data_IF_464990815356
#
_entry.id   IF_464990815356
#
_cell.length_a   1.000
_cell.length_b   1.000
_cell.length_c   1.000
_cell.angle_alpha   90.00
_cell.angle_beta   90.00
_cell.angle_gamma   90.00
#
_symmetry.space_group_name_H-M   'P 1'
#
loop_
_entity.id
_entity.type
_entity.pdbx_description
1 polymer ?
#
# COMPACT_ATOMS: atom_id res chain seq x y z
N UNK A 1 5.12 -33.91 12.92
CA UNK A 1 3.86 -34.17 12.07
C UNK A 1 3.08 -33.03 12.80
N UNK A 2 1.99 -32.76 12.81
CA UNK A 2 1.37 -31.04 13.51
C UNK A 2 1.90 -29.97 13.53
N UNK A 3 1.39 -29.38 12.53
CA UNK A 3 1.53 -27.79 12.46
C UNK A 3 0.10 -27.42 11.96
N UNK A 4 -1.04 -27.81 12.38
CA UNK A 4 -2.03 -27.52 12.01
C UNK A 4 -2.46 -26.11 12.08
N UNK A 5 -1.78 -25.37 12.11
CA UNK A 5 -2.02 -23.78 12.51
C UNK A 5 -2.46 -22.79 11.34
N UNK A 6 -2.81 -21.64 12.49
CA UNK A 6 -3.15 -20.51 11.56
C UNK A 6 -1.91 -20.22 10.90
N UNK A 7 -1.49 -20.46 9.52
CA UNK A 7 -0.95 -20.08 9.06
C UNK A 7 -1.03 -18.83 7.99
N UNK A 8 -0.47 -17.65 8.04
CA UNK A 8 -0.33 -16.00 7.22
C UNK A 8 0.85 -15.92 6.35
N UNK A 9 0.84 -16.14 5.25
CA UNK A 9 2.18 -16.03 4.41
C UNK A 9 1.96 -14.42 4.33
N UNK A 10 3.34 -13.50 4.53
CA UNK A 10 3.38 -12.10 4.13
C UNK A 10 4.73 -12.07 3.01
N UNK A 11 4.73 -11.63 1.96
CA UNK A 11 5.89 -11.57 0.55
C UNK A 11 6.53 -10.03 0.71
N UNK A 12 7.31 -9.99 0.82
CA UNK A 12 8.27 -8.95 0.59
C UNK A 12 8.91 -8.90 -0.97
N UNK A 13 8.59 -8.18 -1.86
CA UNK A 13 8.32 -8.32 -3.39
C UNK A 13 9.81 -7.54 -3.69
N UNK A 14 10.83 -7.74 -3.99
CA UNK A 14 12.22 -7.08 -4.85
C UNK A 14 12.26 -7.62 -5.96
N UNK A 15 12.28 -7.08 -7.28
CA UNK A 15 12.76 -7.29 -8.39
C UNK A 15 14.34 -7.82 -8.46
N UNK A 16 15.22 -8.58 -8.58
CA UNK A 16 16.65 -9.40 -8.90
C UNK A 16 17.18 -8.65 -9.32
N UNK A 17 16.88 -7.33 -10.27
CA UNK A 17 18.19 -6.53 -10.92
C UNK A 17 17.90 -5.26 -9.96
N UNK A 18 17.44 -4.93 -9.05
CA UNK A 18 17.71 -3.99 -8.36
C UNK A 18 16.04 -3.19 -8.82
N UNK A 19 15.88 -1.61 -8.22
CA UNK A 19 15.34 -0.83 -8.75
C UNK A 19 13.73 -1.12 -8.30
N UNK A 20 12.56 -0.54 -8.49
CA UNK A 20 11.20 -0.41 -8.12
C UNK A 20 10.09 -1.50 -9.12
N UNK A 21 9.73 -2.44 -8.15
CA UNK A 21 9.00 -3.78 -8.74
C UNK A 21 7.96 -3.09 -9.61
N UNK A 22 8.06 -3.55 -10.66
CA UNK A 22 6.73 -3.13 -12.30
C UNK A 22 5.28 -3.56 -11.66
N UNK A 23 4.61 -3.06 -12.24
CA UNK A 23 3.21 -3.83 -12.22
C UNK A 23 2.89 -5.02 -12.79
N UNK A 24 3.27 -5.37 -13.80
CA UNK A 24 3.52 -6.61 -14.60
C UNK A 24 3.90 -7.44 -13.76
N UNK A 25 5.04 -7.65 -13.24
CA UNK A 25 5.73 -8.44 -12.62
C UNK A 25 4.98 -8.49 -11.04
N UNK A 26 4.54 -7.21 -10.59
CA UNK A 26 3.24 -7.74 -9.30
C UNK A 26 2.12 -8.12 -9.80
N UNK A 27 1.68 -7.95 -10.41
CA UNK A 27 0.48 -8.57 -10.85
C UNK A 27 0.62 -10.28 -11.01
N UNK A 28 1.73 -10.68 -11.95
CA UNK A 28 2.64 -12.04 -12.04
C UNK A 28 2.52 -12.52 -11.00
N UNK A 29 3.34 -11.79 -9.82
CA UNK A 29 3.12 -12.96 -8.14
C UNK A 29 1.93 -13.16 -7.69
N UNK A 30 0.97 -12.43 -8.02
CA UNK A 30 -0.34 -12.51 -6.80
C UNK A 30 -1.32 -13.09 -8.19
N UNK A 31 -0.91 -13.62 -9.39
CA UNK A 31 -1.65 -14.54 -10.11
C UNK A 31 -0.85 -15.54 -9.43
N UNK A 32 0.21 -16.46 -9.80
CA UNK A 32 1.19 -16.93 -8.89
C UNK A 32 0.68 -17.32 -7.13
N UNK A 33 0.27 -16.51 -6.33
CA UNK A 33 -0.36 -16.96 -5.16
C UNK A 33 -1.48 -17.23 -5.59
N UNK A 34 -2.47 -16.04 -6.20
CA UNK A 34 -3.69 -17.44 -6.58
C UNK A 34 -4.06 -18.49 -6.85
N UNK A 35 -2.82 -19.30 -7.53
CA UNK A 35 -2.61 -20.49 -8.16
C UNK A 35 -2.58 -21.32 -7.00
N UNK A 36 -2.12 -20.95 -5.88
CA UNK A 36 -1.21 -21.88 -4.75
C UNK A 36 -3.05 -21.76 -3.41
N UNK A 37 -3.58 -20.58 -3.49
CA UNK A 37 -4.58 -20.13 -2.51
C UNK A 37 -5.66 -18.87 -2.91
N UNK A 38 -6.90 -19.49 -2.73
CA UNK A 38 -7.94 -18.65 -3.11
C UNK A 38 -7.52 -17.09 -2.09
N UNK A 39 -7.04 -17.58 -1.15
CA UNK A 39 -7.13 -16.06 -0.08
C UNK A 39 -6.14 -15.39 -0.06
N UNK A 40 -5.58 -14.60 -1.28
CA UNK A 40 -4.65 -13.44 -1.49
C UNK A 40 -4.77 -11.93 -1.45
N UNK A 41 -4.69 -11.18 -0.66
CA UNK A 41 -4.97 -9.90 -0.76
C UNK A 41 -3.24 -9.12 -1.06
N UNK A 42 -3.81 -8.42 -2.26
CA UNK A 42 -2.56 -7.48 -2.61
C UNK A 42 -2.32 -6.42 -1.58
N UNK A 43 -0.70 -5.86 -1.15
CA UNK A 43 -0.51 -5.00 -0.38
C UNK A 43 0.27 -3.95 -1.28
N UNK A 44 0.24 -3.10 -2.08
CA UNK A 44 1.13 -2.30 -3.33
C UNK A 44 1.76 -1.45 -2.12
N UNK A 45 2.71 -0.83 -2.37
CA UNK A 45 3.38 -1.20 -3.90
C UNK A 45 4.31 -2.59 -4.20
N UNK A 46 4.46 -3.35 -3.02
CA UNK A 46 5.91 -4.45 -3.29
C UNK A 46 5.27 -5.02 -2.06
N UNK A 47 3.94 -5.70 -1.26
CA UNK A 47 3.85 -6.46 -0.77
C UNK A 47 2.52 -7.49 -0.74
N UNK A 48 2.32 -8.83 -0.45
CA UNK A 48 0.95 -9.54 -0.38
C UNK A 48 0.85 -10.43 0.49
N UNK A 49 0.10 -10.63 1.15
CA UNK A 49 -0.87 -11.67 2.45
C UNK A 49 -1.33 -12.95 1.20
N UNK A 50 -1.05 -13.89 2.21
CA UNK A 50 -1.75 -14.87 1.61
C UNK A 50 -2.56 -15.80 2.83
N UNK A 51 -3.29 -16.19 3.09
CA UNK A 51 -3.99 -16.87 4.18
C UNK A 51 -3.88 -18.60 3.52
N UNK A 52 -2.70 -19.38 3.68
CA UNK A 52 -1.95 -20.87 3.44
C UNK A 52 -2.74 -21.85 4.08
N UNK A 53 -3.65 -21.68 5.01
CA UNK A 53 -3.70 -22.85 5.59
C UNK A 53 -4.81 -24.35 4.81
N UNK A 54 -5.43 -23.83 4.09
CA UNK A 54 -5.70 -25.01 2.94
C UNK A 54 -4.47 -25.23 1.93
N UNK A 55 -3.93 -24.49 1.86
CA UNK A 55 -2.91 -25.14 0.77
C UNK A 55 -2.01 -25.86 1.31
N UNK A 56 -0.90 -25.91 2.52
CA UNK A 56 -0.12 -26.79 3.26
C UNK A 56 -1.29 -27.74 2.89
N UNK A 57 -2.10 -27.77 4.00
CA UNK A 57 -2.78 -29.26 3.89
C UNK A 57 -2.96 -29.77 2.49
N UNK A 58 -3.77 -28.92 1.44
CA UNK A 58 -3.51 -29.76 0.14
C UNK A 58 -2.30 -30.49 -0.38
N UNK A 59 -1.17 -29.44 -0.25
CA UNK A 59 0.01 -29.58 -0.73
C UNK A 59 0.59 -30.88 -0.03
N UNK A 60 0.38 -31.25 1.05
CA UNK A 60 1.12 -32.05 2.29
C UNK A 60 2.45 -31.49 2.87
N UNK A 61 2.64 -30.33 2.45
CA UNK A 61 3.75 -29.27 3.23
C UNK A 61 3.85 -28.84 4.68
N UNK A 62 5.11 -28.37 4.95
CA UNK A 62 5.04 -27.02 5.97
C UNK A 62 5.38 -26.07 5.08
N UNK A 63 4.66 -24.82 5.86
CA UNK A 63 5.20 -23.49 5.41
C UNK A 63 6.31 -23.08 4.95
N UNK A 64 7.49 -23.88 5.45
CA UNK A 64 9.04 -23.50 5.09
C UNK A 64 8.98 -23.60 3.75
N UNK A 65 8.83 -24.73 3.08
CA UNK A 65 8.87 -25.23 1.92
C UNK A 65 7.56 -25.12 1.11
N UNK A 66 6.75 -24.43 1.47
CA UNK A 66 5.52 -24.12 0.39
C UNK A 66 6.52 -22.59 -0.07
N UNK A 67 6.76 -21.56 1.27
CA UNK A 67 7.55 -20.64 1.31
C UNK A 67 8.49 -20.41 -0.30
N UNK A 68 9.48 -21.82 -0.02
CA UNK A 68 10.73 -21.66 -0.48
C UNK A 68 10.17 -22.06 -2.46
N UNK A 69 9.22 -22.76 -2.63
CA UNK A 69 8.29 -23.02 -3.63
C UNK A 69 7.84 -21.93 -4.44
N UNK A 70 7.18 -20.90 -3.45
CA UNK A 70 6.75 -19.67 -4.01
C UNK A 70 7.79 -18.60 -4.42
N UNK A 71 8.96 -18.13 -3.50
CA UNK A 71 9.72 -17.98 -4.05
C UNK A 71 10.75 -18.62 -4.84
N UNK A 72 10.72 -19.41 -5.69
CA UNK A 72 11.31 -19.91 -6.75
C UNK A 72 10.69 -19.31 -8.00
N UNK A 73 9.60 -20.12 -7.56
CA UNK A 73 8.47 -19.67 -8.98
C UNK A 73 8.65 -17.91 -9.22
N UNK A 74 8.84 -17.20 -7.99
CA UNK A 74 8.51 -15.57 -8.97
C UNK A 74 9.62 -15.44 -9.12
N UNK A 75 10.79 -16.00 -8.81
CA UNK A 75 11.84 -15.79 -9.33
C UNK A 75 12.09 -16.52 -10.56
N UNK A 76 12.01 -17.71 -10.97
CA UNK A 76 11.48 -17.99 -12.28
C UNK A 76 10.96 -17.48 -13.35
N UNK A 77 9.50 -17.02 -12.73
CA UNK A 77 8.50 -16.78 -13.75
C UNK A 77 8.79 -15.18 -14.27
N UNK A 78 9.04 -14.58 -13.19
CA UNK A 78 8.75 -12.93 -13.09
C UNK A 78 9.94 -12.66 -12.60
N UNK A 79 11.13 -13.02 -12.46
CA UNK A 79 12.19 -12.39 -12.23
C UNK A 79 12.20 -11.70 -10.31
N UNK A 80 11.63 -11.93 -9.30
CA UNK A 80 11.00 -11.31 -8.30
C UNK A 80 11.80 -12.10 -7.08
N UNK A 81 12.29 -11.59 -6.09
CA UNK A 81 12.87 -12.25 -5.26
C UNK A 81 11.74 -11.88 -4.03
N UNK A 82 11.84 -12.68 -2.92
CA UNK A 82 10.62 -12.71 -2.27
C UNK A 82 11.04 -12.80 -0.93
N UNK A 83 11.08 -12.04 0.61
CA UNK A 83 11.32 -11.72 1.73
C UNK A 83 9.99 -12.61 1.98
N UNK A 84 10.05 -13.97 3.08
CA UNK A 84 8.81 -14.08 3.22
C UNK A 84 8.97 -14.59 4.58
N UNK A 85 7.60 -13.81 5.20
CA UNK A 85 7.09 -14.35 6.76
C UNK A 85 6.36 -14.83 6.91
N UNK A 86 6.08 -15.55 7.92
CA UNK A 86 5.02 -16.97 8.13
C UNK A 86 4.74 -16.84 9.54
N UNK A 87 3.38 -16.92 9.72
CA UNK A 87 2.59 -16.94 11.28
C UNK A 87 1.35 -16.84 11.49
N UNK A 88 1.06 -16.98 12.55
CA UNK A 88 -0.25 -16.90 12.95
C UNK A 88 -1.46 -16.19 12.76
N UNK A 89 -0.94 -15.04 12.35
CA UNK A 89 -1.71 -13.57 11.92
C UNK A 89 -1.01 -12.89 10.88
N UNK A 90 -1.96 -11.64 10.25
CA UNK A 90 -1.35 -10.85 9.50
C UNK A 90 -0.28 -9.92 10.03
N UNK A 91 -0.13 -9.52 11.54
CA UNK A 91 0.58 -8.40 11.74
C UNK A 91 1.80 -9.36 11.93
N UNK A 92 1.35 -10.19 12.72
CA UNK A 92 3.04 -10.70 12.78
C UNK A 92 3.79 -11.62 11.43
N UNK A 93 3.19 -12.01 10.64
CA UNK A 93 3.69 -12.49 9.37
C UNK A 93 4.50 -11.49 8.62
N UNK A 94 4.05 -10.27 8.93
CA UNK A 94 4.01 -8.54 8.02
C UNK A 94 5.92 -8.45 9.17
N UNK A 95 5.66 -8.37 10.71
CA UNK A 95 6.81 -8.05 11.09
C UNK A 95 7.91 -9.46 11.10
N UNK A 96 7.69 -10.66 10.69
CA UNK A 96 8.36 -11.62 10.29
C UNK A 96 9.31 -11.69 8.81
N UNK A 97 8.63 -10.96 8.32
CA UNK A 97 8.76 -10.71 6.34
C UNK A 97 9.46 -9.30 6.52
N UNK A 98 9.40 -8.85 7.38
CA UNK A 98 10.49 -7.32 7.74
C UNK A 98 11.71 -7.91 7.93
N UNK A 99 12.33 -9.41 8.79
CA UNK A 99 13.19 -9.39 9.71
C UNK A 99 13.42 -10.62 8.29
N UNK A 100 13.11 -10.99 8.38
CA UNK A 100 13.74 -12.56 7.27
C UNK A 100 14.60 -11.82 5.99
N UNK A 101 15.09 -9.96 5.82
CA UNK A 101 15.41 -10.07 4.50
C UNK A 101 14.85 -10.31 3.37
N UNK A 102 16.23 -9.52 2.46
CA UNK A 102 16.09 -10.08 1.06
C UNK A 102 16.48 -11.57 0.76
N UNK A 103 15.83 -12.17 0.25
CA UNK A 103 15.55 -13.30 -0.69
C UNK A 103 15.96 -14.70 1.13
N UNK A 104 15.32 -14.15 1.87
CA UNK A 104 14.86 -14.60 3.15
C UNK A 104 13.41 -15.59 3.52
N UNK A 105 13.29 -16.49 4.42
CA UNK A 105 12.37 -16.77 4.78
C UNK A 105 12.22 -17.12 6.53
N UNK A 106 11.17 -16.44 7.16
CA UNK A 106 11.26 -16.66 8.77
C UNK A 106 9.78 -16.93 9.08
N UNK A 107 10.04 -18.33 9.56
CA UNK A 107 8.36 -18.78 10.42
C UNK A 107 8.54 -18.62 11.74
N UNK A 108 7.18 -18.16 12.37
CA UNK A 108 7.45 -17.52 13.94
C UNK A 108 6.51 -18.69 14.58
N UNK A 109 7.08 -19.37 15.50
CA UNK A 109 6.10 -20.27 15.93
C UNK A 109 4.74 -20.23 16.53
N UNK A 110 3.67 -20.79 16.91
CA UNK A 110 2.61 -20.32 17.00
C UNK A 110 2.57 -20.16 19.01
N UNK A 111 3.32 -20.71 19.61
CA UNK A 111 4.23 -20.64 20.47
C UNK A 111 4.01 -18.99 21.53
N UNK A 112 2.90 -18.58 22.13
CA UNK A 112 2.67 -17.23 22.93
C UNK A 112 3.94 -16.88 23.52
N UNK A 113 4.81 -17.72 24.47
CA UNK A 113 5.80 -16.78 24.90
C UNK A 113 7.27 -16.51 23.40
N UNK A 114 7.37 -17.62 22.63
CA UNK A 114 8.31 -16.71 21.89
C UNK A 114 7.70 -15.43 20.50
N UNK A 115 6.34 -15.86 20.57
CA UNK A 115 5.84 -14.66 19.63
C UNK A 115 6.17 -13.42 20.67
N UNK A 116 5.89 -13.48 21.84
CA UNK A 116 6.26 -12.05 23.01
C UNK A 116 7.61 -11.83 23.12
N UNK A 117 8.58 -13.03 22.85
CA UNK A 117 9.82 -12.87 22.63
C UNK A 117 10.64 -12.11 21.33
N UNK A 118 10.36 -12.32 20.63
CA UNK A 118 10.44 -12.28 19.35
C UNK A 118 9.74 -10.36 19.19
N UNK A 119 8.34 -9.79 19.68
CA UNK A 119 7.90 -8.64 19.61
C UNK A 119 8.90 -7.97 20.50
N UNK A 120 9.04 -8.50 21.57
CA UNK A 120 9.65 -7.55 23.15
C UNK A 120 10.42 -6.30 22.78
N UNK A 121 11.15 -6.65 22.15
CA UNK A 121 11.78 -5.72 21.67
C UNK A 121 11.81 -4.54 20.24
N UNK A 122 11.10 -4.78 19.57
CA UNK A 122 10.28 -3.49 18.21
C UNK A 122 9.93 -2.66 18.91
N UNK A 123 10.08 -1.73 17.80
CA UNK A 123 9.75 -0.24 18.16
C UNK A 123 8.23 -0.04 18.35
N UNK A 124 7.72 0.51 19.00
CA UNK A 124 6.16 0.81 18.82
C UNK A 124 5.64 1.38 17.67
N UNK A 125 6.12 1.53 16.27
CA UNK A 125 5.68 1.66 15.07
C UNK A 125 6.02 0.69 14.43
N UNK A 126 6.67 -0.69 14.89
CA UNK A 126 6.11 -2.21 13.88
C UNK A 126 4.64 -2.77 14.17
N UNK A 127 4.16 -1.86 15.17
CA UNK A 127 2.38 -2.72 15.49
C UNK A 127 1.99 -2.17 13.96
N UNK A 128 1.10 -2.37 13.80
CA UNK A 128 0.42 -2.22 13.06
C UNK A 128 -1.18 -1.64 13.18
N UNK A 129 -1.57 -0.42 12.58
CA UNK A 129 -2.25 0.80 13.10
C UNK A 129 -1.76 1.55 14.10
N UNK A 130 -0.45 1.74 14.30
CA UNK A 130 0.02 2.96 15.23
C UNK A 130 0.81 3.66 14.12
N UNK A 131 0.33 4.59 14.23
CA UNK A 131 0.55 6.25 12.97
C UNK A 131 1.99 6.73 13.76
N UNK A 132 2.44 7.29 13.08
CA UNK A 132 3.59 8.87 13.73
C UNK A 132 2.83 9.29 14.62
N UNK A 133 1.81 9.57 15.13
CA UNK A 133 0.92 10.73 15.72
C UNK A 133 0.91 9.70 17.45
N UNK A 134 0.43 8.58 17.00
CA UNK A 134 -0.13 7.43 17.93
C UNK A 134 1.41 7.05 18.47
N UNK A 135 2.48 6.95 18.15
CA UNK A 135 4.06 6.43 18.11
C UNK A 135 4.65 7.52 18.86
N UNK A 136 4.57 8.67 18.57
CA UNK A 136 5.05 9.91 18.98
C UNK A 136 4.05 10.24 20.87
N UNK A 137 3.10 9.65 20.64
CA UNK A 137 2.38 10.03 21.78
C UNK A 137 2.67 8.90 22.92
N UNK A 138 2.81 7.32 22.54
CA UNK A 138 3.41 6.91 23.34
C UNK A 138 4.63 6.74 23.55
N UNK A 139 5.42 7.01 22.74
CA UNK A 139 6.90 7.51 23.34
C UNK A 139 7.23 8.28 24.59
N UNK A 140 6.55 9.52 24.12
CA UNK A 140 6.16 10.57 25.55
C UNK A 140 5.88 9.90 26.50
N UNK A 141 5.28 8.78 26.60
CA UNK A 141 5.18 8.07 27.77
C UNK A 141 6.12 7.11 28.75
N UNK A 142 6.80 7.26 28.05
CA UNK A 142 8.15 5.44 28.13
C UNK A 142 7.97 4.82 27.29
N UNK A 143 6.49 4.79 26.66
CA UNK A 143 6.11 3.42 25.59
C UNK A 143 6.87 3.09 24.02
N UNK A 144 7.61 3.04 24.44
CA UNK A 144 8.65 3.06 22.80
C UNK A 144 8.67 2.01 22.39
N UNK A 145 8.78 0.46 22.93
CA UNK A 145 8.77 -1.16 22.62
C UNK A 145 6.97 -1.57 22.87
N UNK A 146 7.14 -2.70 21.79
CA UNK A 146 6.04 -3.44 21.81
C UNK A 146 6.09 -4.24 22.83
N UNK A 147 6.98 -4.42 23.57
CA UNK A 147 6.95 -5.25 25.15
C UNK A 147 6.65 -4.46 26.41
N UNK A 148 7.06 -2.75 26.24
CA UNK A 148 6.81 -1.97 27.42
C UNK A 148 5.13 -1.40 27.00
N UNK A 149 4.81 -1.54 25.60
CA UNK A 149 3.03 -1.03 25.29
C UNK A 149 2.78 -3.19 26.17
N UNK A 150 3.01 -4.24 26.01
CA UNK A 150 2.53 -5.11 26.27
C UNK A 150 2.35 -4.85 27.24
N UNK A 151 3.52 -4.43 28.40
CA UNK A 151 3.31 -4.90 29.95
C UNK A 151 2.31 -3.28 30.63
N UNK A 152 2.05 -2.54 29.68
CA UNK A 152 1.64 -1.25 30.20
C UNK A 152 0.06 -1.89 30.72
N UNK A 153 -0.88 -1.10 31.89
CA UNK A 153 -2.27 -1.42 31.94
C UNK A 153 -2.79 -1.25 30.50
N UNK A 154 -4.34 -1.54 30.18
CA UNK A 154 -5.02 -1.26 29.54
C UNK A 154 -5.63 -0.23 29.62
N UNK A 155 -6.05 0.10 30.93
CA UNK A 155 -7.05 1.07 31.27
C UNK A 155 -5.29 2.44 30.86
N UNK A 156 -4.57 2.53 31.35
CA UNK A 156 -3.61 3.82 30.94
C UNK A 156 -3.70 3.94 29.35
N UNK A 157 -3.85 2.85 28.78
CA UNK A 157 -3.12 2.73 27.13
C UNK A 157 -4.64 3.12 26.48
N UNK A 158 -5.67 3.27 26.72
CA UNK A 158 -7.08 3.51 26.95
C UNK A 158 -6.92 5.01 27.08
N UNK A 159 -6.50 5.55 27.88
CA UNK A 159 -6.32 6.94 28.59
C UNK A 159 -5.86 7.64 27.41
N UNK A 160 -4.58 7.11 27.02
CA UNK A 160 -3.37 8.05 26.31
C UNK A 160 -3.79 7.83 24.40
N UNK A 161 -4.46 6.46 24.16
CA UNK A 161 -5.04 6.77 22.76
C UNK A 161 -6.40 6.79 22.34
N UNK A 162 -7.38 6.68 23.78
CA UNK A 162 -8.61 6.68 23.61
C UNK A 162 -9.12 5.28 23.15
N UNK A 163 -10.40 5.22 23.89
CA UNK A 163 -10.85 3.27 24.39
C UNK A 163 -10.62 2.46 22.87
N UNK A 164 -10.95 2.84 21.69
CA UNK A 164 -10.74 1.86 20.42
C UNK A 164 -9.47 1.48 20.16
N UNK A 165 -8.59 2.84 20.22
CA UNK A 165 -7.08 2.70 19.28
C UNK A 165 -6.39 1.92 20.93
N UNK A 166 -6.35 2.33 22.00
CA UNK A 166 -5.62 1.87 23.38
C UNK A 166 -5.97 0.51 22.91
N UNK A 167 -7.21 0.04 23.26
CA UNK A 167 -7.63 -1.81 23.23
C UNK A 167 -6.74 -2.36 22.16
N UNK A 168 -7.01 -1.84 20.73
CA UNK A 168 -6.30 -3.02 19.75
C UNK A 168 -4.77 -3.06 19.39
N UNK A 169 -4.18 -1.84 20.01
CA UNK A 169 -2.51 -1.61 20.25
C UNK A 169 -2.32 -2.51 21.50
N UNK A 170 -2.52 -2.68 22.14
CA UNK A 170 -2.87 -3.37 23.58
C UNK A 170 -2.42 -5.20 23.39
N UNK A 171 -3.62 -5.24 22.36
CA UNK A 171 -4.03 -7.08 21.65
C UNK A 171 -2.70 -6.76 20.82
N UNK A 172 -2.65 -5.99 19.57
CA UNK A 172 -1.58 -6.28 19.03
C UNK A 172 0.05 -6.67 19.67
N UNK A 173 0.26 -5.39 20.85
CA UNK A 173 1.74 -5.84 21.43
C UNK A 173 1.76 -6.82 22.09
N UNK A 174 0.44 -8.14 22.41
CA UNK A 174 0.35 -9.23 23.24
C UNK A 174 0.42 -10.22 22.02
N UNK A 175 0.27 -9.83 20.46
CA UNK A 175 0.52 -10.55 19.32
C UNK A 175 -0.82 -10.94 18.92
N UNK A 176 -2.30 -10.42 19.33
CA UNK A 176 -2.70 -10.66 18.75
C UNK A 176 -3.55 -9.61 17.56
N UNK A 177 -4.03 -10.49 16.37
CA UNK A 177 -4.57 -9.49 15.84
C UNK A 177 -5.78 -10.48 15.00
N UNK A 178 -6.68 -9.65 15.07
CA UNK A 178 -8.01 -10.62 14.60
C UNK A 178 -8.38 -10.41 13.05
N UNK A 179 -7.27 -9.59 12.18
CA UNK A 179 -7.67 -9.14 11.50
C UNK A 179 -7.71 -10.04 10.22
N UNK A 180 -8.64 -10.08 9.31
CA UNK A 180 -8.06 -11.12 8.34
C UNK A 180 -7.81 -10.92 6.80
N UNK A 181 -7.04 -11.51 6.56
CA UNK A 181 -6.74 -11.84 5.17
C UNK A 181 -7.82 -11.77 3.97
N UNK A 182 -8.24 -10.58 3.30
CA UNK A 182 -9.36 -10.22 2.89
C UNK A 182 -8.63 -10.86 1.31
N UNK A 183 -9.55 -11.84 0.35
CA UNK A 183 -9.07 -12.04 -0.55
C UNK A 183 -9.72 -11.30 -2.08
N UNK A 184 -9.36 -10.75 -2.72
CA UNK A 184 -9.93 -9.69 -3.89
C UNK A 184 -10.51 -8.60 -3.50
N UNK A 185 -9.60 -8.17 -2.54
CA UNK A 185 -9.82 -6.61 -1.90
C UNK A 185 -9.07 -6.38 -3.04
N UNK A 186 -9.60 -5.01 -4.31
CA UNK A 186 -9.33 -4.35 -5.19
C UNK A 186 -7.74 -3.58 -4.31
N UNK A 187 -6.91 -3.74 -5.36
CA UNK A 187 -6.16 -3.03 -4.34
C UNK A 187 -6.43 -1.41 -3.90
N UNK A 188 -6.21 -1.67 -2.36
CA UNK A 188 -6.93 -0.14 -1.69
C UNK A 188 -6.52 1.12 -2.40
N UNK A 189 -5.54 0.85 -3.41
CA UNK A 189 -4.92 2.28 -3.62
C UNK A 189 -4.57 2.14 -5.26
N UNK A 190 -4.53 2.82 -5.84
CA UNK A 190 -3.46 2.82 -7.15
C UNK A 190 -2.45 3.90 -7.13
N UNK A 191 -1.35 3.73 -7.22
CA UNK A 191 -0.16 4.79 -6.97
C UNK A 191 0.44 5.20 -8.12
N UNK A 192 1.42 6.27 -8.37
CA UNK A 192 2.42 6.66 -9.58
C UNK A 192 2.86 7.85 -9.00
N UNK A 193 3.96 7.80 -8.94
CA UNK A 193 4.75 8.71 -8.69
C UNK A 193 5.83 9.23 -9.95
N UNK A 194 6.66 10.41 -9.89
CA UNK A 194 7.72 10.65 -10.75
C UNK A 194 8.46 11.37 -9.84
N UNK A 195 10.30 11.14 -10.28
CA UNK A 195 11.01 11.49 -9.75
C UNK A 195 11.54 12.33 -11.25
N UNK A 196 12.73 13.32 -10.00
CA UNK A 196 12.68 14.67 -10.86
C UNK A 196 14.35 13.78 -11.11
N UNK A 197 15.21 14.76 -12.10
CA UNK A 197 16.12 14.47 -12.70
C UNK A 197 17.28 14.63 -11.40
N UNK A 198 16.89 16.25 -11.47
CA UNK A 198 17.73 17.35 -10.22
C UNK A 198 16.48 17.41 -9.26
N UNK A 199 17.16 17.86 -7.79
CA UNK A 199 16.08 18.20 -7.43
C UNK A 199 15.92 20.00 -7.30
N UNK A 200 14.21 20.13 -7.73
CA UNK A 200 13.35 20.74 -8.08
C UNK A 200 12.99 21.82 -7.55
N UNK A 201 12.96 23.03 -7.46
CA UNK A 201 12.36 24.26 -6.85
C UNK A 201 11.25 24.99 -7.61
N UNK A 202 10.82 24.90 -8.95
CA UNK A 202 10.32 25.22 -9.59
C UNK A 202 8.67 24.74 -9.23
N UNK A 203 7.20 25.62 -9.31
CA UNK A 203 6.63 25.27 -8.55
C UNK A 203 6.06 24.81 -9.85
N UNK A 204 6.07 25.55 -11.21
CA UNK A 204 5.51 25.20 -12.49
C UNK A 204 5.67 23.78 -12.86
N UNK A 205 7.22 23.41 -12.26
CA UNK A 205 7.40 21.98 -12.53
C UNK A 205 6.92 20.89 -11.76
N UNK A 206 6.69 21.44 -10.39
CA UNK A 206 5.56 20.80 -9.77
C UNK A 206 4.18 20.05 -10.41
N UNK A 207 3.20 21.40 -10.58
CA UNK A 207 2.20 21.14 -10.90
C UNK A 207 2.69 20.81 -12.11
N UNK A 208 2.87 20.44 -13.22
CA UNK A 208 3.08 19.54 -14.16
C UNK A 208 3.61 18.49 -14.48
N UNK A 209 4.45 18.43 -13.23
CA UNK A 209 4.68 16.87 -12.56
C UNK A 209 3.46 16.34 -12.33
N UNK A 210 2.26 17.33 -11.65
CA UNK A 210 1.45 16.57 -10.37
C UNK A 210 -0.11 16.78 -11.60
N UNK A 211 0.11 17.41 -12.58
CA UNK A 211 -0.93 17.25 -13.58
C UNK A 211 -0.96 15.74 -14.18
N UNK A 212 0.76 15.46 -15.21
CA UNK A 212 1.09 14.43 -15.72
C UNK A 212 0.74 13.05 -14.52
N UNK A 213 0.65 12.98 -13.22
CA UNK A 213 0.39 12.11 -12.75
C UNK A 213 -1.16 11.99 -12.21
N UNK A 214 -1.81 13.07 -12.07
CA UNK A 214 -3.25 12.82 -12.05
C UNK A 214 -3.95 12.40 -13.22
N UNK A 215 -3.11 12.36 -14.75
CA UNK A 215 -3.64 11.57 -15.72
C UNK A 215 -3.35 10.47 -16.00
N UNK A 216 -1.86 10.21 -15.53
CA UNK A 216 -1.82 8.58 -15.51
C UNK A 216 -2.42 8.14 -14.38
N UNK A 217 -2.96 8.56 -13.00
CA UNK A 217 -3.50 7.91 -12.20
C UNK A 217 -5.19 7.42 -12.43
N UNK A 218 -5.49 8.46 -13.21
CA UNK A 218 -7.23 8.97 -13.78
C UNK A 218 -7.11 7.84 -14.48
N UNK A 219 -6.55 7.37 -15.72
CA UNK A 219 -6.49 6.37 -16.70
C UNK A 219 -6.48 5.21 -16.10
N UNK A 220 -5.34 5.20 -15.17
CA UNK A 220 -5.25 3.75 -14.53
C UNK A 220 -6.24 2.81 -14.08
N UNK A 221 -6.91 4.13 -12.59
CA UNK A 221 -8.41 3.78 -12.44
C UNK A 221 -9.42 2.93 -13.54
N UNK A 222 -9.38 4.04 -14.13
CA UNK A 222 -10.72 3.74 -15.86
C UNK A 222 -9.85 2.68 -16.40
N UNK A 223 -8.93 1.92 -16.46
CA UNK A 223 -8.70 1.25 -17.57
C UNK A 223 -8.28 -0.44 -16.37
N UNK A 224 -8.78 0.06 -15.47
CA UNK A 224 -8.65 -1.67 -14.56
C UNK A 224 -10.08 -2.14 -14.89
N UNK A 225 -10.32 -3.57 -14.23
CA UNK A 225 -11.36 -4.28 -14.48
C UNK A 225 -12.45 -3.60 -13.97
N UNK A 226 -13.84 -3.35 -14.52
CA UNK A 226 -15.04 -3.00 -13.81
C UNK A 226 -14.81 -1.20 -14.14
N UNK A 227 -13.59 -0.52 -14.18
CA UNK A 227 -13.78 0.99 -13.55
C UNK A 227 -13.42 1.11 -12.07
N UNK A 228 -12.50 2.30 -11.42
CA UNK A 228 -12.72 2.25 -10.40
C UNK A 228 -12.89 3.65 -10.04
N UNK A 229 -13.13 4.21 -9.27
CA UNK A 229 -12.98 5.62 -8.51
C UNK A 229 -12.40 5.04 -7.61
N UNK A 230 -11.74 6.80 -6.30
CA UNK A 230 -11.55 6.65 -5.73
C UNK A 230 -11.77 8.11 -4.72
N UNK A 231 -12.36 7.42 -3.48
CA UNK A 231 -12.57 8.49 -2.54
C UNK A 231 -11.65 8.76 -1.89
N UNK A 232 -10.43 8.66 -1.75
CA UNK A 232 -9.24 9.67 -1.17
C UNK A 232 -8.19 9.98 -1.68
N UNK A 233 -7.83 10.98 -1.52
CA UNK A 233 -6.34 10.99 -2.87
C UNK A 233 -4.66 11.76 -1.69
N UNK A 234 -3.86 11.09 -1.89
CA UNK A 234 -2.87 11.21 -0.81
C UNK A 234 -1.41 11.53 -1.60
N UNK A 235 -1.36 12.94 -1.48
CA UNK A 235 -0.13 13.86 -1.95
C UNK A 235 0.79 13.27 -0.99
N UNK A 236 2.07 12.60 -1.12
CA UNK A 236 3.49 12.44 -0.42
C UNK A 236 4.75 13.15 -1.68
N UNK A 237 5.23 14.36 -0.86
CA UNK A 237 6.30 14.95 -1.26
C UNK A 237 7.17 14.46 -1.07
N UNK A 238 9.40 14.24 -1.49
CA UNK A 238 10.02 13.91 -0.81
C UNK A 238 10.88 14.68 -1.36
N UNK A 239 11.48 15.70 -0.21
CA UNK A 239 12.61 16.86 -0.28
C UNK A 239 13.80 16.24 -0.51
N UNK A 240 14.98 17.04 -1.17
CA UNK A 240 16.21 16.61 -0.93
C UNK A 240 16.74 16.61 0.46
N UNK A 241 16.39 16.70 1.09
CA UNK A 241 17.23 16.46 2.71
C UNK A 241 16.48 15.05 3.04
N UNK A 242 15.54 14.73 2.57
CA UNK A 242 15.05 13.73 2.69
C UNK A 242 14.16 13.63 3.36
N UNK A 243 13.75 14.43 4.06
CA UNK A 243 12.05 14.88 4.36
C UNK A 243 11.07 14.13 3.63
N UNK A 244 9.70 13.88 4.35
CA UNK A 244 8.90 13.06 3.61
C UNK A 244 7.43 13.63 3.84
N UNK A 245 6.81 14.33 3.33
CA UNK A 245 5.58 14.90 3.66
C UNK A 245 4.50 14.48 2.80
N UNK A 246 3.28 14.63 3.59
CA UNK A 246 2.61 13.53 3.13
C UNK A 246 0.94 14.50 3.63
N UNK A 247 0.16 14.31 2.87
CA UNK A 247 -1.09 15.54 2.95
C UNK A 247 -2.20 14.39 2.10
N UNK A 248 -3.29 14.23 3.21
CA UNK A 248 -4.86 13.30 2.30
C UNK A 248 -5.56 13.74 2.48
N UNK A 249 -6.65 13.92 1.54
CA UNK A 249 -8.01 14.64 1.44
C UNK A 249 -8.74 13.44 0.94
N UNK A 250 -10.26 13.40 1.57
CA UNK A 250 -11.48 12.59 1.34
C UNK A 250 -11.87 13.21 0.42
N UNK A 251 -12.49 12.92 -1.30
CA UNK A 251 -13.30 13.74 -1.89
C UNK A 251 -14.70 13.50 -1.24
N UNK A 252 -15.29 14.80 -2.09
CA UNK A 252 -16.67 14.92 -1.55
C UNK A 252 -17.45 13.94 -2.33
N UNK A 253 -17.06 13.89 -3.35
CA UNK A 253 -17.53 12.08 -4.28
C UNK A 253 -16.71 11.53 -4.71
N UNK A 254 -16.65 9.83 -4.85
CA UNK A 254 -15.51 9.14 -5.25
C UNK A 254 -15.34 9.61 -6.93
N UNK A 255 -14.45 9.45 -7.35
CA UNK A 255 -13.87 9.88 -9.11
C UNK A 255 -12.80 9.44 -9.29
N UNK A 256 -12.52 9.04 -10.66
CA UNK A 256 -11.94 8.98 -11.51
C UNK A 256 -11.17 9.98 -12.47
N UNK A 257 -12.40 11.06 -12.56
CA UNK A 257 -12.13 12.18 -13.51
C UNK A 257 -10.93 13.04 -13.31
N UNK A 258 -10.14 13.03 -14.15
CA UNK A 258 -8.44 13.67 -13.79
C UNK A 258 -8.10 15.35 -13.46
N UNK A 259 -9.46 15.94 -13.92
CA UNK A 259 -10.08 17.22 -13.91
C UNK A 259 -9.80 17.29 -12.05
N UNK A 260 -10.63 16.77 -12.05
CA UNK A 260 -11.32 16.73 -10.45
C UNK A 260 -10.12 16.05 -9.53
N UNK A 261 -9.34 14.96 -10.02
CA UNK A 261 -7.97 14.65 -9.18
C UNK A 261 -7.21 15.79 -8.88
N UNK A 262 -6.86 16.55 -10.39
CA UNK A 262 -6.18 17.72 -10.31
C UNK A 262 -5.95 18.66 -9.44
N UNK A 263 -7.34 19.06 -9.70
CA UNK A 263 -7.73 20.03 -8.29
C UNK A 263 -7.51 19.79 -7.34
N UNK A 264 -7.71 18.57 -6.86
CA UNK A 264 -7.59 18.12 -5.62
C UNK A 264 -5.63 17.86 -5.12
N UNK A 265 -4.98 17.36 -6.03
CA UNK A 265 -3.81 17.59 -6.10
C UNK A 265 -2.75 18.79 -5.83
N UNK A 266 -3.72 19.49 -6.34
CA UNK A 266 -2.95 21.00 -6.29
C UNK A 266 -3.50 21.79 -5.30
N UNK A 267 -4.39 21.51 -4.51
CA UNK A 267 -4.99 21.75 -3.21
C UNK A 267 -4.59 20.78 -1.98
N UNK A 268 -3.96 19.90 -2.24
CA UNK A 268 -3.40 18.94 -1.11
C UNK A 268 -1.27 19.69 -1.45
N UNK A 269 -1.11 20.09 -2.40
CA UNK A 269 0.48 20.49 -3.09
C UNK A 269 0.32 22.30 -1.96
N UNK A 270 -0.69 22.98 -2.35
CA UNK A 270 -0.46 24.46 -1.50
C UNK A 270 -0.98 24.39 -0.10
N UNK A 271 -1.53 23.42 0.36
CA UNK A 271 -1.82 23.10 1.81
C UNK A 271 -0.05 22.34 2.43
N UNK A 272 0.72 22.05 1.84
CA UNK A 272 1.85 21.66 2.14
C UNK A 272 2.45 22.98 2.21
N UNK A 273 2.67 24.31 1.84
CA UNK A 273 3.60 25.43 2.26
C UNK A 273 4.80 24.98 2.01
N UNK A 274 5.46 24.27 0.96
CA UNK A 274 6.45 24.05 0.69
C UNK A 274 7.58 25.46 0.33
N UNK A 275 8.32 25.29 1.71
CA UNK A 275 8.80 26.67 1.88
C UNK A 275 10.32 27.17 1.22
N UNK A 276 10.36 27.00 -0.04
CA UNK A 276 11.41 26.63 -1.04
C UNK A 276 12.03 25.55 -0.65
N UNK A 277 11.41 24.15 0.18
CA UNK A 277 11.82 23.17 -0.13
C UNK A 277 12.27 22.66 -1.56
N UNK A 278 13.63 22.28 -1.90
CA UNK A 278 13.70 21.63 -2.98
C UNK A 278 13.16 19.78 -2.74
N UNK A 279 12.51 19.60 -4.27
CA UNK A 279 11.75 18.56 -4.16
C UNK A 279 12.14 17.24 -5.05
N UNK A 280 12.86 16.32 -4.37
CA UNK A 280 13.18 14.97 -5.04
C UNK A 280 12.43 14.14 -5.90
N UNK A 281 10.60 13.94 -5.48
CA UNK A 281 10.23 13.31 -5.62
C UNK A 281 8.74 13.61 -5.42
N UNK A 282 7.27 13.28 -6.02
CA UNK A 282 5.98 13.78 -6.21
C UNK A 282 5.02 11.86 -6.66
N UNK A 283 4.45 11.65 -5.12
CA UNK A 283 3.84 10.10 -5.48
C UNK A 283 2.08 10.88 -5.08
N UNK A 284 1.39 10.22 -5.65
CA UNK A 284 -0.12 10.45 -5.70
C UNK A 284 -0.11 8.99 -5.78
N UNK A 285 -1.35 8.97 -4.37
CA UNK A 285 -1.86 7.63 -4.22
C UNK A 285 -3.47 7.50 -4.01
N UNK A 286 -4.25 7.44 -5.03
CA UNK A 286 -5.16 6.82 -4.83
C UNK A 286 -6.03 5.54 -4.17
N UNK A 287 -6.85 6.21 -2.99
CA UNK A 287 -7.42 5.29 -1.92
C UNK A 287 -8.51 5.00 -1.47
N UNK A 288 -9.20 4.00 -1.22
CA UNK A 288 -10.59 3.51 -0.77
C UNK A 288 -11.37 3.54 -2.30
N UNK A 289 -10.68 2.81 -3.61
CA UNK A 289 -11.24 2.41 -4.63
C UNK A 289 -12.42 1.89 -4.40
N UNK A 290 -13.40 1.95 -5.15
CA UNK A 290 -14.73 1.45 -5.28
C UNK A 290 -15.10 1.04 -6.99
N UNK A 291 -15.78 0.55 -7.37
CA UNK A 291 -16.72 0.08 -8.76
C UNK A 291 -17.30 1.67 -9.03
N UNK A 292 -16.65 1.34 -9.65
CA UNK A 292 -17.92 3.30 -10.56
C UNK A 292 -19.12 2.82 -10.41
N UNK A 293 -19.77 1.69 -11.10
CA UNK A 293 -20.80 1.42 -11.13
C UNK A 293 -21.35 1.41 -9.51
N UNK A 294 -21.23 0.79 -8.49
CA UNK A 294 -21.42 1.00 -7.38
C UNK A 294 -21.39 2.72 -6.79
N UNK A 295 -20.50 3.56 -7.09
CA UNK A 295 -20.22 4.88 -6.26
C UNK A 295 -21.70 5.68 -6.80
N UNK A 296 -21.86 6.36 -5.71
CA UNK A 296 -22.67 7.49 -6.01
C UNK A 296 -22.32 8.99 -6.80
N UNK A 297 -22.19 9.23 -7.84
CA UNK A 297 -22.25 10.53 -8.26
C UNK A 297 -23.30 11.18 -8.45
N UNK A 298 -22.84 12.73 -8.21
CA UNK A 298 -23.83 13.83 -8.52
C UNK A 298 -23.55 13.96 -10.15
N UNK A 299 -24.69 13.83 -10.75
CA UNK A 299 -24.63 14.35 -12.52
C UNK A 299 -24.03 15.82 -12.38
N UNK A 300 -23.51 15.86 -13.31
CA UNK A 300 -23.28 17.77 -13.55
C UNK A 300 -23.95 18.05 -14.89
N UNK A 301 -24.63 19.75 -14.54
CA UNK A 301 -25.27 19.97 -16.04
C UNK A 301 -24.63 20.75 -16.43
N UNK A 302 -22.97 20.86 -16.09
CA UNK A 302 -21.63 21.44 -16.65
C UNK A 302 -21.18 20.52 -18.14
N UNK A 303 -21.81 21.31 -19.60
CA UNK A 303 -21.50 20.89 -20.35
C UNK A 303 -19.90 20.63 -21.01
N UNK A 304 -18.49 21.45 -20.16
CA UNK A 304 -17.80 21.62 -20.46
C UNK A 304 -17.06 20.44 -20.03
N UNK A 305 -17.73 19.99 -18.58
CA UNK A 305 -16.89 18.97 -17.44
C UNK A 305 -17.54 17.51 -18.42
N UNK A 306 -18.56 17.61 -19.01
CA UNK A 306 -19.38 16.31 -19.72
C UNK A 306 -18.36 16.19 -20.68
N UNK A 307 -17.90 17.36 -21.81
CA UNK A 307 -17.13 17.16 -22.79
C UNK A 307 -16.09 16.46 -22.39
N UNK A 308 -15.14 17.09 -20.85
CA UNK A 308 -13.85 16.64 -20.61
C UNK A 308 -13.94 14.92 -20.65
N UNK A 309 -15.27 14.69 -19.74
CA UNK A 309 -15.09 12.50 -19.28
C UNK A 309 -15.11 12.32 -20.76
N UNK A 310 -16.38 12.59 -21.49
CA UNK A 310 -16.32 11.72 -22.88
C UNK A 310 -14.91 12.13 -23.92
N UNK A 311 -13.83 12.90 -23.78
CA UNK A 311 -12.99 13.36 -23.95
C UNK A 311 -11.59 12.49 -23.63
N UNK A 312 -11.67 11.90 -22.37
CA UNK A 312 -11.14 11.43 -21.76
C UNK A 312 -10.77 10.31 -21.87
N UNK A 313 -12.39 9.44 -21.87
CA UNK A 313 -12.67 7.72 -22.26
C UNK A 313 -12.18 7.48 -23.83
N UNK A 314 -12.44 8.60 -24.61
CA UNK A 314 -11.56 8.17 -26.03
C UNK A 314 -10.51 8.28 -26.21
N UNK A 315 -9.87 9.18 -25.15
CA UNK A 315 -8.25 9.19 -25.10
C UNK A 315 -7.36 7.99 -24.63
N UNK A 316 -8.18 7.50 -23.63
CA UNK A 316 -7.83 6.08 -22.56
C UNK A 316 -7.90 5.13 -23.76
N UNK A 317 -8.85 4.75 -24.26
CA UNK A 317 -9.13 4.05 -25.57
C UNK A 317 -7.75 4.01 -27.03
N UNK A 318 -7.88 5.20 -27.27
CA UNK A 318 -6.55 5.47 -28.18
C UNK A 318 -5.03 4.86 -27.67
N UNK A 319 -5.01 5.76 -26.00
CA UNK A 319 -3.83 5.04 -25.30
C UNK A 319 -3.66 3.47 -24.86
N UNK A 320 -4.67 3.06 -24.78
CA UNK A 320 -5.03 1.26 -24.61
C UNK A 320 -4.25 0.46 -25.98
N UNK A 321 -4.67 1.11 -27.34
CA UNK A 321 -4.67 0.69 -28.77
C UNK A 321 -2.94 0.81 -28.90
N UNK A 322 -2.89 1.90 -28.88
CA UNK A 322 -1.78 2.73 -29.66
C UNK A 322 -0.19 3.06 -28.68
N UNK A 323 -0.86 2.84 -27.40
CA UNK A 323 0.39 2.79 -26.59
C UNK A 323 0.39 4.72 -25.66
N UNK A 324 1.31 4.57 -24.72
CA UNK A 324 0.68 6.02 -23.73
C UNK A 324 1.10 7.17 -24.60
N UNK A 325 2.30 7.26 -24.98
CA UNK A 325 2.73 8.42 -25.82
C UNK A 325 2.19 9.01 -27.20
N UNK A 326 0.95 8.63 -27.40
CA UNK A 326 0.33 8.75 -28.47
C UNK A 326 -0.32 9.95 -28.12
N UNK A 327 -1.07 10.48 -27.39
CA UNK A 327 -2.03 11.77 -26.82
C UNK A 327 -0.96 12.18 -25.83
N UNK A 328 -0.78 13.33 -25.41
CA UNK A 328 -0.82 14.24 -24.24
C UNK A 328 -1.39 15.65 -24.23
N UNK A 329 -1.76 16.25 -23.23
CA UNK A 329 -1.99 17.21 -23.30
C UNK A 329 -1.69 18.28 -23.68
N UNK A 330 -2.02 19.39 -24.11
CA UNK A 330 -0.70 20.55 -24.66
C UNK A 330 -0.13 20.85 -24.11
N UNK A 331 -0.52 21.03 -22.63
CA UNK A 331 0.14 21.57 -21.28
C UNK A 331 1.61 20.83 -21.02
N UNK A 332 1.43 19.79 -21.62
CA UNK A 332 2.49 18.69 -21.34
C UNK A 332 3.20 18.79 -22.29
N UNK A 333 3.17 18.68 -23.31
CA UNK A 333 3.94 18.93 -24.82
C UNK A 333 5.03 19.80 -25.12
N UNK A 334 5.70 20.59 -23.88
CA UNK A 334 6.82 21.44 -23.87
C UNK A 334 7.85 20.92 -22.99
#
# INVERSE_FOLDING_TARGET
>A
MSATGKAVMCLRLHPAGGGPLGAREYAGVLALLGGITPAVQALPPDAALADVRGALRYFGCDARRLAAVIRVRALALYGVDAAVGVAGNPMLARAAAREAGPGGTLVLPEDPAAVRDFMADKPVTALDGVGPKAARTLCSYGLDSVGRVAAAPPAALRRILGARLGREVHERALGIDRTPVRPGAAARAVAAERLFDRDELDPVRHRRALLSLTQELGAKLRTQEDGQVCRVLSLTVRCADRTTLTRTRTLAEPTAHSAALTATAYALYEGLGLQRARVRALSLRAEELVPAERAVRQLSFDPEDEKARRLEAVTDRVRTRFGQHVIALGTLAA
#
